data_IF_762861679850
#
_entry.id   IF_762861679850
#
_cell.length_a   1.000
_cell.length_b   1.000
_cell.length_c   1.000
_cell.angle_alpha   90.00
_cell.angle_beta   90.00
_cell.angle_gamma   90.00
#
_symmetry.space_group_name_H-M   'P 1'
#
loop_
_entity.id
_entity.type
_entity.pdbx_description
1 polymer ?
#
# COMPACT_ATOMS: atom_id res chain seq x y z
N UNK A 1 5.83 69.19 -57.31
CA UNK A 1 5.30 67.80 -57.65
C UNK A 1 5.91 66.58 -56.87
N UNK A 2 5.07 66.47 -56.09
CA UNK A 2 4.93 64.88 -55.21
C UNK A 2 5.71 63.52 -55.58
N UNK A 3 6.04 63.02 -54.47
CA UNK A 3 6.40 61.81 -54.48
C UNK A 3 6.70 61.65 -52.38
N UNK A 4 5.30 60.44 -51.94
CA UNK A 4 5.20 60.72 -50.62
C UNK A 4 6.49 59.62 -49.87
N UNK A 5 6.72 59.42 -48.77
CA UNK A 5 7.52 58.65 -47.82
C UNK A 5 6.58 58.05 -47.65
N UNK A 6 7.13 56.60 -47.45
CA UNK A 6 6.52 55.66 -46.64
C UNK A 6 7.51 54.50 -46.32
N UNK A 7 7.49 55.05 -44.70
CA UNK A 7 8.66 54.18 -43.81
C UNK A 7 7.95 53.06 -43.14
N UNK A 8 8.13 52.03 -43.30
CA UNK A 8 7.60 50.63 -42.65
C UNK A 8 8.46 50.65 -41.23
N UNK A 9 7.50 50.75 -40.43
CA UNK A 9 8.11 50.46 -39.06
C UNK A 9 7.91 49.20 -39.14
N UNK A 10 8.82 48.21 -38.90
CA UNK A 10 8.75 46.66 -38.15
C UNK A 10 8.62 46.75 -37.06
N UNK A 11 7.64 46.44 -36.27
CA UNK A 11 7.52 46.74 -34.84
C UNK A 11 7.72 44.87 -34.55
N UNK A 12 9.20 44.80 -33.82
CA UNK A 12 9.46 43.44 -33.79
C UNK A 12 9.07 42.78 -32.38
N UNK A 13 7.80 42.26 -32.50
CA UNK A 13 7.13 41.33 -30.95
C UNK A 13 7.89 40.59 -30.64
N UNK A 14 8.66 40.40 -29.16
CA UNK A 14 9.33 39.50 -28.80
C UNK A 14 8.46 38.39 -27.73
N UNK A 15 7.77 38.29 -28.27
CA UNK A 15 7.20 36.45 -28.01
C UNK A 15 7.92 35.94 -27.01
N UNK A 16 8.23 36.91 -25.19
CA UNK A 16 8.72 35.85 -23.72
C UNK A 16 7.61 34.44 -24.64
N UNK A 17 8.01 33.28 -25.05
CA UNK A 17 7.55 31.66 -24.78
C UNK A 17 8.09 31.64 -22.97
N UNK A 18 7.08 32.01 -22.66
CA UNK A 18 6.50 31.17 -21.20
C UNK A 18 7.07 29.48 -21.50
N UNK A 19 7.83 29.68 -20.91
CA UNK A 19 7.88 27.78 -21.09
C UNK A 19 7.36 27.48 -19.58
N UNK A 20 5.88 27.19 -19.89
CA UNK A 20 4.98 26.04 -19.37
C UNK A 20 5.72 24.94 -18.76
N UNK A 21 6.51 24.90 -17.33
CA UNK A 21 7.15 23.34 -17.16
C UNK A 21 5.88 22.89 -16.89
N UNK A 22 5.07 22.10 -17.77
CA UNK A 22 4.31 20.96 -17.44
C UNK A 22 5.23 20.28 -17.33
N UNK A 23 5.17 19.37 -16.26
CA UNK A 23 5.77 18.06 -15.38
C UNK A 23 4.76 17.39 -15.70
N UNK A 24 5.45 16.57 -17.13
CA UNK A 24 4.51 15.43 -17.52
C UNK A 24 4.17 14.85 -16.35
N UNK A 25 3.43 14.73 -15.45
CA UNK A 25 3.05 13.44 -14.36
C UNK A 25 2.62 12.13 -15.08
N UNK A 26 3.96 11.54 -14.98
CA UNK A 26 4.07 9.80 -15.55
C UNK A 26 3.26 9.42 -15.19
N UNK A 27 1.79 9.22 -15.54
CA UNK A 27 0.95 7.76 -15.51
C UNK A 27 1.22 7.01 -15.50
N UNK A 28 1.56 6.35 -14.90
CA UNK A 28 2.43 4.80 -15.01
C UNK A 28 1.93 4.00 -15.70
N UNK A 29 1.89 4.27 -16.97
CA UNK A 29 1.03 3.53 -18.12
C UNK A 29 1.79 1.72 -18.65
N UNK A 30 1.21 0.80 -17.41
CA UNK A 30 2.18 -0.47 -17.66
C UNK A 30 0.83 -0.77 -18.88
N UNK A 31 1.81 -1.39 -19.94
CA UNK A 31 1.11 -1.66 -21.19
C UNK A 31 0.16 -2.77 -21.52
N UNK A 32 0.50 -4.15 -20.00
CA UNK A 32 0.36 -4.79 -19.58
C UNK A 32 0.08 -5.19 -18.26
N UNK A 33 -2.02 -5.38 -18.30
CA UNK A 33 -2.60 -5.78 -17.01
C UNK A 33 -2.56 -7.26 -17.17
N UNK A 34 -2.86 -7.80 -15.66
CA UNK A 34 -2.71 -8.97 -15.83
C UNK A 34 -3.74 -9.72 -14.91
N UNK A 35 -5.03 -9.14 -15.24
CA UNK A 35 -6.00 -9.61 -14.98
C UNK A 35 -6.86 -9.43 -13.41
N UNK A 36 -7.13 -10.41 -13.02
CA UNK A 36 -8.08 -10.43 -11.80
C UNK A 36 -7.08 -11.98 -10.68
N UNK A 37 -7.05 -11.63 -9.24
CA UNK A 37 -6.59 -12.68 -8.75
C UNK A 37 -7.69 -12.97 -7.67
N UNK A 38 -8.58 -14.08 -7.28
CA UNK A 38 -9.17 -14.10 -6.60
C UNK A 38 -8.76 -15.55 -5.43
N UNK A 39 -8.91 -14.41 -3.71
CA UNK A 39 -8.03 -15.33 -2.77
C UNK A 39 -9.61 -15.34 -1.91
N UNK A 40 -9.80 -16.77 -1.09
CA UNK A 40 -10.30 -17.37 -0.12
C UNK A 40 -9.66 -16.47 1.02
N UNK A 41 -10.41 -16.30 2.00
CA UNK A 41 -10.24 -16.26 3.52
C UNK A 41 -11.08 -16.38 4.45
N UNK A 42 -10.93 -16.85 5.71
CA UNK A 42 -11.66 -17.29 6.44
C UNK A 42 -11.97 -16.45 7.68
N UNK A 43 -10.92 -15.64 7.85
CA UNK A 43 -11.40 -14.68 9.13
C UNK A 43 -12.32 -13.84 8.49
N UNK A 44 -12.35 -12.43 9.15
CA UNK A 44 -13.17 -11.18 8.93
C UNK A 44 -12.16 -9.81 9.26
N UNK A 45 -12.96 -8.50 8.95
CA UNK A 45 -12.09 -7.68 8.60
C UNK A 45 -12.90 -6.49 9.87
N UNK A 46 -12.18 -6.24 10.57
CA UNK A 46 -12.74 -5.70 11.72
C UNK A 46 -12.36 -4.06 11.37
N UNK A 47 -11.59 -3.50 11.09
CA UNK A 47 -11.54 -2.02 10.62
C UNK A 47 -10.33 -2.26 9.70
N UNK A 48 -10.42 -1.08 8.26
CA UNK A 48 -9.40 -0.79 7.65
C UNK A 48 -8.88 0.62 7.73
N UNK A 49 -9.03 1.27 9.20
CA UNK A 49 -8.35 2.34 9.21
C UNK A 49 -6.84 2.42 9.94
N UNK A 50 -5.86 2.67 9.40
CA UNK A 50 -4.84 2.14 9.96
C UNK A 50 -4.18 2.08 11.49
N UNK A 51 -4.95 3.24 11.99
CA UNK A 51 -4.93 2.74 13.73
C UNK A 51 -5.46 1.98 14.71
N UNK A 52 -6.43 1.37 14.17
CA UNK A 52 -7.78 0.75 14.74
C UNK A 52 -7.09 -0.76 14.36
N UNK A 53 -6.09 -1.13 13.48
CA UNK A 53 -6.25 -2.23 13.20
C UNK A 53 -5.81 -3.28 14.28
N UNK A 54 -6.31 -4.38 14.57
CA UNK A 54 -6.29 -5.24 15.52
C UNK A 54 -6.56 -6.92 15.09
N UNK A 55 -6.48 -7.01 13.94
CA UNK A 55 -6.42 -8.60 13.55
C UNK A 55 -5.21 -9.13 12.30
N UNK A 56 -5.09 -9.96 11.56
CA UNK A 56 -3.99 -10.07 10.22
C UNK A 56 -4.76 -9.75 9.44
N UNK A 57 -6.23 -9.93 9.65
CA UNK A 57 -6.58 -9.79 7.80
C UNK A 57 -6.82 -8.58 7.56
N UNK A 58 -7.10 -7.45 8.45
CA UNK A 58 -7.15 -6.13 8.62
C UNK A 58 -5.98 -6.26 8.07
N UNK A 59 -4.70 -5.98 8.82
CA UNK A 59 -3.70 -5.91 8.29
C UNK A 59 -3.22 -6.06 7.14
N UNK A 60 -3.77 -7.43 6.42
CA UNK A 60 -2.87 -7.56 5.09
C UNK A 60 -3.67 -6.60 4.46
N UNK A 61 -5.20 -6.53 4.43
CA UNK A 61 -5.91 -5.97 3.43
C UNK A 61 -5.58 -4.47 3.71
N UNK A 62 -5.50 -3.63 4.53
CA UNK A 62 -4.40 -2.49 5.04
C UNK A 62 -3.26 -2.06 4.11
N UNK A 63 -2.69 -3.36 4.52
CA UNK A 63 -1.28 -3.39 3.75
C UNK A 63 -1.12 -3.03 2.13
N UNK A 64 -2.66 -3.41 1.66
CA UNK A 64 -2.66 -3.31 0.58
C UNK A 64 -3.22 -1.63 0.01
N UNK A 65 -4.00 -1.24 0.58
CA UNK A 65 -4.52 -0.08 0.47
C UNK A 65 -3.57 1.13 1.03
N UNK A 66 -2.90 0.95 1.60
CA UNK A 66 -2.55 2.09 2.66
C UNK A 66 -0.28 1.68 2.82
N UNK A 67 0.14 2.51 2.60
CA UNK A 67 1.71 2.38 2.86
C UNK A 67 2.30 3.21 3.66
N UNK A 68 3.20 3.39 4.36
CA UNK A 68 3.94 3.80 5.29
C UNK A 68 5.14 4.42 4.81
N UNK A 69 6.10 5.12 5.40
CA UNK A 69 7.11 5.90 5.19
C UNK A 69 8.10 4.59 5.05
N UNK A 70 8.46 3.55 5.70
CA UNK A 70 9.02 2.03 5.10
C UNK A 70 7.89 0.90 5.56
N UNK A 71 8.21 -0.10 4.75
CA UNK A 71 7.66 -1.20 5.16
C UNK A 71 8.47 -2.40 5.16
N UNK A 72 7.43 -3.49 5.73
CA UNK A 72 8.19 -4.86 5.52
C UNK A 72 8.49 -5.70 4.35
N UNK A 73 9.52 -5.88 3.79
CA UNK A 73 9.42 -7.40 2.74
C UNK A 73 8.70 -8.63 3.19
N UNK A 74 7.85 -9.07 2.33
CA UNK A 74 6.88 -9.57 2.97
C UNK A 74 7.47 -11.00 3.24
N UNK A 75 8.40 -11.76 2.45
CA UNK A 75 9.40 -12.78 2.98
C UNK A 75 10.39 -12.51 3.96
N UNK A 76 11.10 -11.98 4.16
CA UNK A 76 12.37 -11.68 4.83
C UNK A 76 12.50 -10.66 6.29
N UNK A 77 10.80 -9.99 6.49
CA UNK A 77 10.59 -9.36 7.49
C UNK A 77 11.63 -8.44 7.75
N UNK A 78 12.41 -7.88 6.23
CA UNK A 78 13.77 -6.76 6.96
C UNK A 78 12.75 -5.58 6.06
N UNK A 79 13.54 -4.56 6.67
CA UNK A 79 12.90 -3.24 6.14
C UNK A 79 13.06 -2.75 4.59
N UNK A 80 11.68 -2.55 4.10
CA UNK A 80 12.08 -1.86 2.58
C UNK A 80 11.55 -0.38 2.14
N UNK A 81 12.48 0.40 1.26
CA UNK A 81 11.65 1.84 1.49
C UNK A 81 10.14 1.11 0.72
N UNK A 82 9.15 2.27 1.74
CA UNK A 82 7.62 2.50 1.50
C UNK A 82 7.38 4.12 0.65
N UNK A 83 7.29 4.68 1.20
CA UNK A 83 6.83 6.24 0.75
C UNK A 83 7.79 6.82 0.77
N UNK A 84 8.92 6.54 1.62
CA UNK A 84 10.15 7.11 1.69
C UNK A 84 11.34 6.07 0.47
N UNK A 85 11.85 6.95 -0.21
CA UNK A 85 12.71 6.16 -1.19
C UNK A 85 13.83 5.93 -0.91
N UNK A 86 14.76 6.97 0.25
CA UNK A 86 15.47 6.21 1.08
C UNK A 86 15.49 6.94 2.74
N UNK A 87 16.57 6.56 2.73
CA UNK A 87 16.33 7.56 4.44
C UNK A 87 18.03 7.61 4.92
N UNK A 88 18.16 8.42 6.05
CA UNK A 88 19.58 8.90 6.17
C UNK A 88 19.58 8.57 8.24
N UNK A 89 20.06 8.00 8.95
CA UNK A 89 20.68 8.36 10.00
C UNK A 89 22.20 9.41 10.56
N UNK A 90 21.70 9.89 11.97
CA UNK A 90 22.79 10.23 12.66
C UNK A 90 24.16 9.56 12.90
N UNK A 91 24.75 9.94 13.20
CA UNK A 91 25.81 9.27 13.80
C UNK A 91 25.30 8.90 15.41
N UNK A 92 24.44 9.44 15.98
CA UNK A 92 23.79 9.33 17.36
C UNK A 92 22.60 8.51 17.04
N UNK A 93 22.48 7.93 16.14
CA UNK A 93 21.09 6.92 16.18
C UNK A 93 19.58 7.57 16.10
N UNK A 94 19.65 8.79 16.44
CA UNK A 94 18.50 9.47 17.31
C UNK A 94 17.90 10.41 15.72
N UNK A 95 18.14 10.85 14.85
CA UNK A 95 17.79 11.70 13.88
C UNK A 95 17.78 10.51 12.99
N UNK A 96 16.29 10.43 12.13
CA UNK A 96 16.24 9.66 10.81
C UNK A 96 15.49 10.67 9.95
N UNK A 97 16.19 11.16 8.64
CA UNK A 97 15.73 11.92 7.89
C UNK A 97 15.47 10.96 6.64
N UNK A 98 13.72 11.17 6.18
CA UNK A 98 13.41 10.63 5.33
C UNK A 98 12.99 11.41 3.79
N UNK A 99 13.61 10.85 2.43
CA UNK A 99 13.59 11.68 1.32
C UNK A 99 12.23 10.81 0.76
N UNK A 100 11.20 11.22 0.58
CA UNK A 100 9.45 11.03 -0.02
C UNK A 100 9.91 10.86 -1.37
N UNK A 101 9.08 9.97 -1.97
CA UNK A 101 8.94 10.03 -3.23
C UNK A 101 7.93 11.12 -3.63
N UNK A 102 8.53 11.91 -4.67
CA UNK A 102 7.83 13.16 -4.88
C UNK A 102 6.96 12.74 -6.57
N UNK A 103 6.52 11.47 -6.53
CA UNK A 103 5.23 11.07 -7.35
C UNK A 103 4.27 10.37 -6.62
N UNK A 104 4.16 9.81 -5.75
CA UNK A 104 3.19 9.62 -4.57
C UNK A 104 2.33 10.29 -5.00
N UNK A 105 0.87 9.76 -5.01
CA UNK A 105 -0.51 10.53 -4.60
C UNK A 105 -1.23 9.81 -4.27
N UNK A 106 -2.05 10.06 -3.57
CA UNK A 106 -3.56 9.74 -2.74
C UNK A 106 -4.30 8.61 -3.95
N UNK A 107 -5.05 7.41 -3.38
CA UNK A 107 -5.94 7.12 -4.30
C UNK A 107 -7.19 8.38 -4.87
N UNK A 108 -7.98 8.13 -5.79
CA UNK A 108 -8.61 9.10 -5.99
C UNK A 108 -9.93 9.00 -5.62
N UNK A 109 -10.33 10.32 -4.85
CA UNK A 109 -11.55 10.35 -4.17
C UNK A 109 -12.41 11.78 -4.06
N UNK A 110 -13.77 11.49 -4.04
CA UNK A 110 -14.70 12.39 -3.97
C UNK A 110 -14.16 13.74 -3.51
N UNK A 111 -13.56 12.80 -1.97
CA UNK A 111 -13.11 14.42 -0.74
C UNK A 111 -11.87 15.84 -1.47
N UNK A 112 -11.11 15.29 -2.41
CA UNK A 112 -10.41 16.36 -2.97
C UNK A 112 -11.16 16.43 -4.23
N UNK A 113 -10.77 18.04 -4.41
CA UNK A 113 -11.29 18.92 -5.76
C UNK A 113 -11.50 18.05 -6.39
N UNK A 114 -12.56 17.99 -7.97
CA UNK A 114 -12.67 17.21 -9.13
C UNK A 114 -11.35 17.73 -9.89
N UNK A 115 -11.40 16.57 -10.86
CA UNK A 115 -9.73 16.25 -11.11
C UNK A 115 -8.25 16.92 -10.60
N UNK A 116 -8.64 16.66 -9.51
CA UNK A 116 -6.96 16.68 -8.60
C UNK A 116 -6.51 15.38 -8.36
N UNK A 117 -5.13 14.88 -9.03
CA UNK A 117 -4.60 14.33 -8.06
C UNK A 117 -4.09 14.39 -6.48
N UNK A 118 -4.67 14.09 -5.61
CA UNK A 118 -3.94 14.78 -4.43
C UNK A 118 -2.58 14.05 -3.98
N UNK A 119 -1.12 14.95 -4.67
CA UNK A 119 0.02 14.82 -4.18
C UNK A 119 0.30 14.61 -2.72
N UNK A 120 1.31 13.31 -2.52
CA UNK A 120 1.87 13.00 -1.11
C UNK A 120 2.48 14.04 -0.59
N UNK A 121 2.51 14.73 0.72
CA UNK A 121 3.63 15.90 0.97
C UNK A 121 4.37 15.12 2.25
N UNK A 122 5.07 15.61 3.17
CA UNK A 122 5.58 15.48 4.14
C UNK A 122 4.66 15.92 4.95
N UNK A 123 3.70 16.69 4.99
CA UNK A 123 2.51 17.49 5.78
C UNK A 123 1.25 15.95 6.30
N UNK A 124 1.59 15.24 5.10
CA UNK A 124 0.62 14.25 5.04
C UNK A 124 1.09 13.27 6.12
N UNK A 125 2.60 13.15 6.13
CA UNK A 125 3.39 12.14 7.01
C UNK A 125 3.56 13.18 8.61
N UNK A 126 3.64 14.19 8.45
CA UNK A 126 3.31 15.09 9.74
C UNK A 126 1.49 14.23 10.32
N UNK A 127 0.69 14.79 9.74
CA UNK A 127 -0.31 14.36 10.25
C UNK A 127 -1.10 13.22 10.90
N UNK A 128 -0.22 12.45 9.94
CA UNK A 128 -0.47 10.91 10.41
C UNK A 128 0.13 10.39 11.54
N UNK A 129 1.48 10.80 11.38
CA UNK A 129 2.10 10.72 12.71
C UNK A 129 2.29 11.84 13.75
N UNK A 130 1.09 12.63 13.94
CA UNK A 130 0.64 13.12 15.06
C UNK A 130 -0.25 11.91 15.20
N UNK A 131 -1.33 11.59 14.67
CA UNK A 131 -2.49 11.21 15.00
C UNK A 131 -1.92 9.81 16.00
N UNK A 132 -0.50 9.35 15.19
CA UNK A 132 -0.32 8.54 16.21
C UNK A 132 -0.38 8.61 17.78
N UNK A 133 0.36 9.74 17.80
CA UNK A 133 0.37 10.10 19.26
C UNK A 133 -1.01 10.57 20.24
N UNK A 134 -1.96 10.66 19.44
CA UNK A 134 -3.76 10.76 19.69
C UNK A 134 -4.11 10.04 20.95
N UNK A 135 -4.74 10.21 22.22
CA UNK A 135 -5.50 9.45 22.77
C UNK A 135 -6.87 9.03 22.67
N UNK A 136 -6.97 8.85 20.98
CA UNK A 136 -8.41 8.66 20.16
C UNK A 136 -8.77 6.79 20.62
N UNK A 137 -9.85 6.85 21.22
CA UNK A 137 -10.32 5.11 21.14
C UNK A 137 -10.19 4.32 19.66
N UNK A 138 -9.24 4.64 19.10
CA UNK A 138 -9.45 4.32 17.53
C UNK A 138 -7.93 4.02 17.36
N UNK A 139 -7.22 4.52 18.31
CA UNK A 139 -5.78 4.59 17.71
C UNK A 139 -5.03 3.23 19.03
N UNK A 140 -5.10 2.46 18.60
CA UNK A 140 -4.49 1.10 19.07
C UNK A 140 -2.98 1.08 18.72
N UNK A 141 -2.34 1.77 17.98
CA UNK A 141 -0.77 2.03 17.75
C UNK A 141 -0.07 2.95 18.16
N UNK A 142 -0.48 3.61 19.06
CA UNK A 142 -0.05 4.83 19.86
C UNK A 142 1.68 4.48 20.32
N UNK A 143 1.99 3.06 20.92
CA UNK A 143 3.04 2.51 21.13
C UNK A 143 4.28 2.49 20.10
N UNK A 144 3.92 2.58 18.84
CA UNK A 144 4.98 2.13 17.68
C UNK A 144 5.47 3.89 17.57
N UNK A 145 5.03 4.96 18.65
CA UNK A 145 5.69 6.43 18.04
C UNK A 145 5.97 7.21 19.87
N UNK A 146 4.81 7.21 20.50
CA UNK A 146 4.76 7.88 21.43
C UNK A 146 5.97 7.20 22.40
N UNK A 147 6.45 6.22 22.60
CA UNK A 147 7.67 6.15 23.94
C UNK A 147 9.02 6.28 22.86
N UNK A 148 9.14 6.68 21.37
CA UNK A 148 10.29 6.62 20.67
C UNK A 148 10.44 8.18 20.21
N UNK A 149 9.35 8.55 19.94
CA UNK A 149 9.58 10.37 19.80
C UNK A 149 9.93 11.51 20.38
N UNK A 150 11.03 11.89 20.10
CA UNK A 150 11.36 13.18 21.10
C UNK A 150 9.60 13.91 20.75
N UNK A 151 9.05 14.04 22.27
CA UNK A 151 7.79 15.41 22.66
C UNK A 151 6.39 14.65 22.22
N UNK A 152 6.64 13.11 21.72
CA UNK A 152 5.58 12.40 21.66
C UNK A 152 4.56 12.00 22.36
N UNK A 153 5.57 12.12 23.46
CA UNK A 153 4.59 11.06 25.06
C UNK A 153 4.17 12.49 25.75
N UNK A 154 4.73 13.85 26.02
CA UNK A 154 4.23 14.91 26.45
C UNK A 154 3.01 15.31 25.56
N UNK A 155 2.85 15.49 24.25
CA UNK A 155 1.84 15.43 23.29
C UNK A 155 0.54 14.23 23.43
N UNK A 156 0.88 13.21 23.58
CA UNK A 156 0.05 12.04 23.85
C UNK A 156 -0.76 12.38 25.21
N UNK A 157 -0.05 12.47 26.98
CA UNK A 157 -0.29 13.07 27.78
C UNK A 157 -1.13 13.96 27.83
N UNK A 158 -1.05 15.21 27.11
CA UNK A 158 -1.86 15.95 26.73
C UNK A 158 -2.98 16.08 26.48
N UNK A 159 -3.01 15.08 26.22
CA UNK A 159 -4.88 14.72 25.29
C UNK A 159 -5.33 15.17 24.17
N UNK A 160 -4.15 16.62 23.27
CA UNK A 160 -4.79 16.93 22.11
C UNK A 160 -4.65 16.13 21.09
N UNK A 161 -5.59 17.08 19.97
CA UNK A 161 -5.66 16.12 18.80
C UNK A 161 -4.91 16.53 17.60
N UNK A 162 -4.53 17.89 18.29
CA UNK A 162 -3.50 18.82 17.14
C UNK A 162 -2.58 19.32 17.76
N UNK A 163 -1.21 19.55 17.13
CA UNK A 163 -0.03 21.17 17.72
C UNK A 163 1.32 20.15 17.61
N UNK A 164 2.18 20.44 17.79
CA UNK A 164 3.50 20.50 17.34
C UNK A 164 4.18 19.58 18.06
N UNK A 165 4.80 18.46 17.90
CA UNK A 165 5.74 17.46 18.31
C UNK A 165 6.93 17.76 18.42
N UNK A 166 8.10 17.68 18.68
CA UNK A 166 9.41 18.46 18.74
C UNK A 166 9.88 17.50 17.70
N UNK A 167 9.95 16.38 18.13
CA UNK A 167 10.84 14.83 17.51
C UNK A 167 9.98 15.18 16.16
N UNK A 168 9.03 15.44 15.57
CA UNK A 168 8.50 15.47 14.20
C UNK A 168 8.90 16.75 13.25
N UNK A 169 9.14 16.64 12.25
CA UNK A 169 9.76 18.15 11.41
C UNK A 169 9.51 17.85 10.02
N UNK A 170 9.05 18.75 9.11
CA UNK A 170 8.94 19.00 7.91
C UNK A 170 9.84 19.70 7.48
N UNK A 171 10.89 19.36 6.60
CA UNK A 171 11.88 20.81 6.47
C UNK A 171 11.66 20.90 5.03
N UNK A 172 11.01 20.29 3.89
CA UNK A 172 10.14 20.72 3.17
C UNK A 172 9.30 19.51 2.19
N UNK A 173 8.42 19.76 1.34
CA UNK A 173 7.27 19.01 0.91
C UNK A 173 7.64 17.89 0.78
N UNK A 174 9.10 16.83 0.50
CA UNK A 174 9.45 15.78 0.33
C UNK A 174 10.80 15.28 1.36
N UNK A 175 10.67 15.91 2.11
CA UNK A 175 11.88 15.87 3.53
C UNK A 175 11.52 15.96 4.66
N UNK A 176 11.18 14.73 5.37
CA UNK A 176 10.52 14.56 6.86
C UNK A 176 11.58 14.25 8.02
N UNK A 177 11.56 14.49 8.76
CA UNK A 177 12.62 13.97 9.74
C UNK A 177 12.03 14.01 11.49
N UNK A 178 12.52 12.32 11.55
CA UNK A 178 11.89 11.93 13.17
C UNK A 178 12.97 12.05 14.52
N UNK A 179 13.27 12.56 14.95
CA UNK A 179 14.16 12.64 15.83
C UNK A 179 13.68 11.48 17.30
N UNK A 180 14.39 10.85 17.96
CA UNK A 180 13.74 9.93 18.76
C UNK A 180 14.42 10.65 20.15
N UNK A 181 13.65 9.77 21.58
CA UNK A 181 14.43 10.08 22.48
C UNK A 181 15.70 10.02 22.90
N UNK A 182 15.93 8.32 22.33
CA UNK A 182 17.49 7.86 22.53
C UNK A 182 17.27 6.82 21.20
N UNK A 183 18.41 6.02 20.93
CA UNK A 183 18.95 5.50 19.96
C UNK A 183 17.70 4.12 19.99
N UNK A 184 17.05 3.28 19.05
CA UNK A 184 16.13 2.37 19.02
C UNK A 184 16.82 1.46 17.82
N UNK A 185 17.34 0.94 17.92
CA UNK A 185 17.48 -0.11 16.25
C UNK A 185 16.68 -0.55 15.70
N UNK A 186 15.14 -0.85 16.88
CA UNK A 186 13.97 -1.30 15.90
C UNK A 186 13.07 -0.42 16.00
N UNK A 187 13.16 0.91 15.90
CA UNK A 187 12.39 1.90 14.74
C UNK A 187 12.01 2.08 13.84
N UNK A 188 12.88 1.21 12.65
CA UNK A 188 12.03 1.14 11.47
C UNK A 188 11.17 0.13 11.48
N UNK A 189 11.49 -0.89 12.47
CA UNK A 189 10.44 -1.93 12.07
C UNK A 189 8.62 -1.46 12.90
N UNK A 190 8.96 -0.01 13.71
CA UNK A 190 7.72 0.34 14.93
C UNK A 190 6.83 0.72 13.15
N UNK A 191 7.55 1.58 12.22
CA UNK A 191 7.05 2.39 11.30
C UNK A 191 7.02 1.59 10.27
N UNK A 192 7.27 0.24 9.56
CA UNK A 192 7.27 -0.69 8.96
C UNK A 192 5.65 -1.34 9.02
N UNK A 193 4.89 -1.30 10.51
CA UNK A 193 3.74 -1.33 10.47
C UNK A 193 2.90 -0.78 10.11
N UNK A 194 1.66 -1.54 9.36
CA UNK A 194 0.67 -0.55 8.29
C UNK A 194 -0.24 0.04 9.35
N UNK A 195 -0.02 0.18 10.94
CA UNK A 195 -0.63 1.45 11.42
C UNK A 195 0.01 2.47 11.80
N UNK A 196 0.94 3.15 10.74
CA UNK A 196 1.70 3.68 10.90
C UNK A 196 1.59 4.42 9.43
N UNK A 197 0.88 3.50 8.69
CA UNK A 197 0.36 4.29 7.09
C UNK A 197 -0.11 5.84 7.06
N UNK A 198 0.67 6.20 6.14
CA UNK A 198 0.34 7.96 5.80
C UNK A 198 -1.20 8.03 4.86
N UNK A 199 -1.67 8.67 5.83
CA UNK A 199 -3.24 9.06 4.93
C UNK A 199 -3.45 10.36 4.87
N UNK A 200 -4.79 10.71 4.14
CA UNK A 200 -5.03 12.37 3.83
C UNK A 200 -5.61 12.74 4.99
N UNK A 201 -5.30 14.42 5.35
CA UNK A 201 -6.11 14.88 6.09
C UNK A 201 -7.40 14.89 6.17
N UNK A 202 -7.66 15.72 4.84
CA UNK A 202 -8.69 16.07 4.24
C UNK A 202 -9.72 14.92 4.06
N UNK A 203 -9.34 13.24 4.18
CA UNK A 203 -10.20 12.48 3.53
C UNK A 203 -10.34 12.03 5.13
N UNK A 204 -9.48 11.53 5.92
CA UNK A 204 -9.97 11.88 7.34
C UNK A 204 -11.10 12.87 8.08
N UNK A 205 -10.80 13.89 7.63
CA UNK A 205 -11.74 15.02 8.08
C UNK A 205 -13.27 14.71 7.46
N UNK A 206 -13.37 13.97 6.12
CA UNK A 206 -14.61 13.66 5.69
C UNK A 206 -15.08 12.35 6.39
N UNK A 207 -14.29 11.47 6.48
CA UNK A 207 -14.49 9.95 6.50
C UNK A 207 -14.35 9.60 7.71
N UNK A 208 -13.36 10.46 8.72
CA UNK A 208 -13.21 9.81 9.93
C UNK A 208 -12.50 8.55 9.80
N UNK A 209 -13.17 7.08 10.90
CA UNK A 209 -12.35 5.85 10.30
C UNK A 209 -12.45 4.97 9.73
N UNK A 210 -13.86 5.57 9.17
CA UNK A 210 -14.50 5.10 7.45
C UNK A 210 -13.65 5.03 6.38
N UNK A 211 -12.58 6.34 6.35
CA UNK A 211 -11.53 6.15 5.22
C UNK A 211 -11.01 4.88 4.98
N UNK A 212 -10.78 4.93 3.86
CA UNK A 212 -9.87 3.89 2.97
C UNK A 212 -9.04 4.70 1.24
N UNK A 213 -8.79 5.76 1.90
CA UNK A 213 -8.41 6.67 0.99
C UNK A 213 -6.60 6.17 1.50
N UNK A 214 -6.04 5.34 0.22
CA UNK A 214 -4.66 5.40 1.17
C UNK A 214 -3.32 5.88 -0.11
N UNK A 215 -2.26 5.33 -0.20
CA UNK A 215 -1.05 5.36 -0.94
C UNK A 215 -0.47 4.63 -1.94
N UNK A 216 -1.18 2.59 -1.21
CA UNK A 216 -0.95 1.64 -1.76
C UNK A 216 -1.09 0.90 -3.15
N UNK A 217 -0.65 -0.43 -3.45
CA UNK A 217 -0.84 -0.64 -4.67
C UNK A 217 -2.41 -0.61 -5.43
N UNK A 218 -3.39 -0.73 -4.35
CA UNK A 218 -4.56 -1.23 -4.73
C UNK A 218 -5.53 -0.52 -3.96
N UNK A 219 -6.58 0.42 -4.40
CA UNK A 219 -7.59 1.16 -3.96
C UNK A 219 -8.86 -0.14 -3.61
N UNK A 220 -9.26 0.36 -2.36
CA UNK A 220 -10.57 -0.59 -2.75
C UNK A 220 -11.90 0.32 -3.40
N UNK A 221 -12.67 -0.96 -4.19
CA UNK A 221 -13.81 -0.42 -5.01
C UNK A 221 -15.12 -0.91 -4.56
N UNK A 222 -15.14 -1.95 -3.60
CA UNK A 222 -16.14 -2.16 -2.86
C UNK A 222 -15.74 -3.11 -1.69
N UNK A 223 -16.81 -2.78 -0.53
CA UNK A 223 -16.69 -3.76 0.79
C UNK A 223 -17.46 -5.47 0.05
N UNK A 224 -17.29 -6.38 1.08
CA UNK A 224 -18.11 -7.69 0.58
C UNK A 224 -19.32 -7.58 1.00
N UNK A 225 -19.94 -8.18 0.27
CA UNK A 225 -22.25 -8.17 0.47
C UNK A 225 -22.00 -9.25 0.14
N UNK A 226 -22.92 -9.92 1.40
CA UNK A 226 -23.29 -11.46 1.19
C UNK A 226 -22.03 -12.46 0.97
N UNK A 227 -22.54 -12.87 -0.57
CA UNK A 227 -22.02 -14.03 -1.16
C UNK A 227 -20.37 -13.13 -2.18
N UNK A 228 -20.91 -11.89 -2.43
CA UNK A 228 -19.80 -10.89 -2.92
C UNK A 228 -18.42 -11.07 -2.46
N UNK A 229 -17.31 -10.77 -3.07
CA UNK A 229 -16.09 -10.95 -2.35
C UNK A 229 -15.63 -9.02 -2.02
N UNK A 230 -15.23 -9.01 -1.21
CA UNK A 230 -14.63 -7.37 -1.36
C UNK A 230 -13.25 -7.48 -2.57
N UNK A 231 -13.71 -6.21 -3.23
CA UNK A 231 -13.02 -5.76 -4.64
C UNK A 231 -11.78 -4.76 -4.35
N UNK A 232 -10.88 -4.93 -4.52
CA UNK A 232 -9.74 -4.11 -4.87
C UNK A 232 -9.51 -4.19 -6.06
N UNK A 233 -9.00 -2.82 -6.48
CA UNK A 233 -8.75 -2.47 -8.19
C UNK A 233 -7.23 -1.48 -7.96
N UNK A 234 -6.43 -2.18 -8.85
CA UNK A 234 -5.43 -1.41 -9.15
C UNK A 234 -4.93 0.32 -8.64
N UNK A 235 -4.56 1.01 -7.91
CA UNK A 235 -4.17 1.98 -8.32
C UNK A 235 -3.24 2.47 -9.52
N UNK A 236 -3.40 2.98 -10.35
CA UNK A 236 -2.99 3.42 -11.49
C UNK A 236 -1.71 4.82 -11.45
N UNK A 237 -2.40 5.35 -9.87
CA UNK A 237 -0.72 6.02 -9.44
C UNK A 237 0.03 5.52 -8.28
N UNK A 238 0.46 4.32 -8.25
CA UNK A 238 1.10 3.61 -7.64
C UNK A 238 2.56 4.06 -8.03
N UNK A 239 3.47 4.58 -7.04
CA UNK A 239 4.21 5.35 -7.50
C UNK A 239 5.65 4.43 -7.80
N UNK A 240 5.58 3.13 -7.16
CA UNK A 240 6.92 2.03 -7.41
C UNK A 240 6.76 1.23 -8.70
N UNK A 241 7.92 0.92 -8.95
CA UNK A 241 8.22 0.27 -10.50
C UNK A 241 9.46 -1.16 -9.69
N UNK A 242 9.51 -2.33 -10.75
CA UNK A 242 10.07 -3.37 -10.92
C UNK A 242 11.54 -2.81 -10.69
N UNK A 243 12.20 -4.12 -10.71
CA UNK A 243 13.87 -3.99 -11.28
C UNK A 243 14.27 -3.39 -12.87
N UNK A 244 12.84 -3.78 -13.55
CA UNK A 244 13.17 -3.42 -15.45
C UNK A 244 12.26 -2.03 -15.18
N UNK A 245 11.71 -1.15 -14.64
CA UNK A 245 11.47 0.01 -14.60
C UNK A 245 9.72 -0.25 -14.52
N UNK A 246 9.21 -1.29 -15.22
CA UNK A 246 7.68 -1.93 -14.92
C UNK A 246 6.96 -1.07 -13.94
N UNK A 247 5.49 -0.77 -14.06
CA UNK A 247 5.23 -0.10 -12.96
C UNK A 247 4.42 -1.18 -12.52
N UNK A 248 4.19 -1.16 -10.89
CA UNK A 248 3.68 -2.10 -9.95
C UNK A 248 2.26 -1.27 -9.80
N UNK A 249 1.20 -2.23 -9.38
CA UNK A 249 1.11 -3.44 -9.21
C UNK A 249 0.68 -4.09 -10.64
N UNK A 250 0.73 -5.27 -10.85
CA UNK A 250 0.53 -5.88 -12.62
C UNK A 250 -0.76 -6.40 -12.41
N UNK A 251 -1.48 -6.98 -11.26
CA UNK A 251 -3.06 -7.26 -11.28
C UNK A 251 -4.31 -6.13 -11.57
N UNK A 252 -4.91 -6.41 -12.57
CA UNK A 252 -5.81 -4.94 -12.15
C UNK A 252 -6.66 -5.51 -11.08
N UNK A 253 -7.10 -6.15 -10.20
CA UNK A 253 -8.30 -6.45 -9.88
C UNK A 253 -7.77 -7.78 -8.35
N UNK A 254 -7.90 -7.32 -7.40
CA UNK A 254 -7.76 -8.58 -6.21
C UNK A 254 -9.28 -9.05 -5.61
N UNK A 255 -9.78 -9.82 -5.60
CA UNK A 255 -11.11 -10.13 -5.59
C UNK A 255 -10.88 -11.49 -4.32
N UNK A 256 -11.43 -10.35 -2.20
CA UNK A 256 -11.31 -11.18 -1.67
C UNK A 256 -12.68 -12.32 -0.78
N UNK A 257 -12.64 -13.20 -1.29
CA UNK A 257 -13.79 -13.82 -0.75
C UNK A 257 -14.03 -14.24 0.58
N UNK A 258 -14.79 -13.88 1.88
CA UNK A 258 -14.94 -13.73 3.11
C UNK A 258 -15.94 -15.50 3.30
N UNK A 259 -15.39 -16.90 3.01
CA UNK A 259 -15.46 -18.05 3.28
C UNK A 259 -15.03 -18.58 4.45
N UNK A 260 -15.86 -18.59 5.51
CA UNK A 260 -15.35 -19.42 6.51
C UNK A 260 -15.23 -20.64 6.84
N UNK A 261 -15.53 -21.61 5.93
CA UNK A 261 -14.92 -22.77 5.88
C UNK A 261 -13.93 -23.13 5.16
N UNK A 262 -13.14 -23.67 4.84
CA UNK A 262 -11.71 -24.19 4.08
C UNK A 262 -12.46 -25.10 3.08
N UNK A 263 -13.51 -26.36 3.33
CA UNK A 263 -13.85 -27.56 2.62
C UNK A 263 -14.62 -26.24 1.48
N UNK A 264 -15.45 -25.44 1.62
CA UNK A 264 -16.23 -24.79 0.77
C UNK A 264 -15.00 -24.06 -0.21
N UNK A 265 -14.01 -23.42 0.61
CA UNK A 265 -12.81 -22.63 -0.53
C UNK A 265 -12.45 -23.21 -1.32
N UNK A 266 -12.26 -24.81 -1.03
CA UNK A 266 -11.71 -25.55 -1.99
C UNK A 266 -12.55 -26.07 -2.93
N UNK A 267 -13.81 -26.34 -2.63
CA UNK A 267 -15.04 -26.14 -4.06
C UNK A 267 -14.83 -25.22 -4.87
N UNK A 268 -14.55 -24.28 -4.25
CA UNK A 268 -15.15 -22.91 -5.31
C UNK A 268 -13.27 -22.85 -5.97
N UNK A 269 -11.98 -23.34 -5.01
CA UNK A 269 -11.30 -23.44 -6.26
C UNK A 269 -10.73 -24.24 -6.82
N UNK A 270 -11.37 -25.70 -6.60
CA UNK A 270 -12.06 -26.61 -8.08
C UNK A 270 -12.63 -26.00 -9.37
N UNK A 271 -14.28 -25.38 -9.14
CA UNK A 271 -14.57 -24.78 -9.70
C UNK A 271 -14.05 -23.09 -10.06
N UNK A 272 -12.92 -23.03 -9.90
CA UNK A 272 -12.36 -22.13 -10.71
C UNK A 272 -12.62 -20.58 -10.43
N UNK A 273 -13.47 -20.78 -9.37
CA UNK A 273 -14.06 -19.18 -8.53
C UNK A 273 -12.66 -18.56 -7.65
N UNK A 274 -11.93 -19.54 -7.27
CA UNK A 274 -10.61 -18.89 -6.36
C UNK A 274 -9.51 -19.12 -7.39
N UNK A 275 -8.26 -18.91 -7.06
CA UNK A 275 -6.78 -18.73 -7.50
C UNK A 275 -6.03 -19.38 -6.13
N UNK A 276 -6.38 -18.84 -5.19
CA UNK A 276 -5.47 -18.92 -3.96
C UNK A 276 -6.62 -19.27 -2.85
N UNK A 277 -5.95 -20.35 -1.85
CA UNK A 277 -6.25 -20.75 -0.61
C UNK A 277 -5.51 -20.31 0.26
N UNK A 278 -5.75 -19.55 1.46
CA UNK A 278 -4.47 -19.65 2.27
C UNK A 278 -4.58 -20.79 3.71
N UNK A 279 -3.71 -20.84 4.96
CA UNK A 279 -3.60 -21.56 6.05
C UNK A 279 -4.66 -22.93 5.86
N UNK A 280 -4.01 -23.76 5.29
CA UNK A 280 -5.21 -25.15 5.22
C UNK A 280 -4.34 -25.82 6.38
N UNK A 281 -4.33 -26.16 7.28
CA UNK A 281 -3.96 -27.39 8.13
C UNK A 281 -3.60 -28.94 7.23
N UNK A 282 -2.52 -29.07 7.82
CA UNK A 282 -2.17 -30.85 7.15
C UNK A 282 -3.05 -32.03 6.87
N UNK A 283 -3.77 -31.98 7.93
CA UNK A 283 -4.94 -33.10 7.89
C UNK A 283 -5.78 -32.77 6.69
N UNK A 284 -6.76 -31.36 6.34
CA UNK A 284 -7.40 -31.06 5.12
C UNK A 284 -6.86 -30.89 4.24
N UNK A 285 -5.59 -30.63 3.82
CA UNK A 285 -4.72 -30.44 2.60
C UNK A 285 -4.35 -32.25 2.38
N UNK A 286 -4.07 -32.94 3.16
CA UNK A 286 -3.67 -34.16 2.87
C UNK A 286 -4.52 -34.72 2.39
N UNK A 287 -5.81 -34.48 2.89
CA UNK A 287 -7.24 -35.28 2.32
C UNK A 287 -7.51 -34.56 0.85
N UNK A 288 -7.91 -33.81 0.76
CA UNK A 288 -8.13 -32.81 -0.21
C UNK A 288 -7.01 -33.17 -1.62
N UNK A 289 -5.36 -33.70 -1.27
CA UNK A 289 -4.50 -33.39 -2.18
C UNK A 289 -4.69 -35.05 -2.33
N UNK A 290 -4.82 -36.30 -1.98
CA UNK A 290 -5.08 -37.60 -2.39
C UNK A 290 -6.48 -37.66 -3.14
N UNK A 291 -7.85 -36.86 -2.76
CA UNK A 291 -8.69 -37.15 -3.73
C UNK A 291 -8.33 -35.98 -5.08
N UNK A 292 -7.62 -35.77 -5.34
CA UNK A 292 -7.18 -34.69 -6.22
C UNK A 292 -5.93 -34.46 -6.73
N UNK A 293 -5.31 -35.77 -6.83
CA UNK A 293 -3.66 -35.83 -6.83
C UNK A 293 -3.07 -35.00 -8.20
N UNK A 294 -4.27 -35.43 -9.37
CA UNK A 294 -4.38 -35.25 -10.48
C UNK A 294 -4.29 -33.34 -10.99
N UNK A 295 -4.56 -33.26 -9.65
CA UNK A 295 -4.69 -31.35 -10.16
C UNK A 295 -3.28 -31.09 -9.60
N UNK A 296 -2.43 -31.67 -9.28
CA UNK A 296 -1.07 -31.32 -8.45
C UNK A 296 0.07 -31.91 -9.36
N UNK A 297 -0.30 -33.06 -10.16
CA UNK A 297 0.91 -33.48 -10.89
C UNK A 297 0.63 -33.11 -12.32
N UNK A 298 2.07 -33.65 -12.92
CA UNK A 298 2.75 -33.82 -14.25
C UNK A 298 3.03 -31.83 -15.01
N UNK A 299 2.78 -31.93 -15.86
CA UNK A 299 3.20 -30.67 -17.15
C UNK A 299 2.25 -29.80 -16.96
N UNK A 300 0.79 -30.02 -16.95
CA UNK A 300 -0.46 -29.08 -16.71
C UNK A 300 -0.73 -29.38 -15.32
N UNK A 301 -0.58 -29.49 -14.32
CA UNK A 301 -0.55 -29.19 -12.87
C UNK A 301 -1.48 -28.25 -12.73
N UNK A 302 -2.25 -27.90 -12.20
CA UNK A 302 -3.78 -26.80 -12.04
C UNK A 302 -3.46 -26.22 -11.06
N UNK A 303 -3.16 -26.78 -9.78
CA UNK A 303 -2.53 -26.03 -8.59
C UNK A 303 -1.27 -27.00 -8.18
N UNK A 304 -0.40 -25.57 -7.45
CA UNK A 304 0.74 -25.56 -6.68
C UNK A 304 0.62 -25.65 -5.28
N UNK A 305 0.80 -26.16 -4.33
CA UNK A 305 1.00 -26.15 -2.95
C UNK A 305 2.09 -25.45 -2.21
N UNK A 306 2.26 -24.71 -1.28
CA UNK A 306 3.07 -23.69 -0.69
C UNK A 306 3.20 -23.91 0.39
N UNK A 307 4.03 -25.21 1.29
CA UNK A 307 4.03 -24.48 2.55
C UNK A 307 4.88 -23.25 3.42
N UNK A 308 4.33 -23.10 4.31
CA UNK A 308 5.21 -22.37 5.51
C UNK A 308 6.23 -22.76 5.45
N UNK A 309 7.32 -21.66 6.19
CA UNK A 309 8.53 -22.11 6.73
C UNK A 309 8.83 -22.99 8.03
N UNK A 310 7.85 -22.83 8.54
CA UNK A 310 7.39 -23.93 9.66
C UNK A 310 6.80 -25.70 9.23
N UNK A 311 6.11 -25.48 7.99
CA UNK A 311 5.73 -26.55 7.57
C UNK A 311 4.38 -27.03 7.95
N UNK A 312 3.87 -25.97 9.05
CA UNK A 312 2.78 -26.53 9.82
C UNK A 312 1.21 -25.71 9.00
N UNK A 313 1.45 -25.30 7.93
CA UNK A 313 0.34 -24.53 7.13
C UNK A 313 0.27 -25.26 5.37
N UNK A 314 -0.07 -25.46 4.73
CA UNK A 314 -0.75 -25.43 3.56
C UNK A 314 -1.39 -24.28 3.06
N UNK A 315 -0.76 -23.89 1.69
CA UNK A 315 -1.56 -22.88 1.02
C UNK A 315 -1.36 -23.53 -0.48
N UNK A 316 -2.85 -23.51 -1.23
CA UNK A 316 -2.81 -23.63 -2.46
C UNK A 316 -2.90 -22.48 -3.32
N UNK A 317 -2.98 -22.59 -4.65
CA UNK A 317 -2.26 -21.83 -5.43
C UNK A 317 -2.44 -21.79 -6.78
N UNK A 318 -3.41 -21.65 -7.66
CA UNK A 318 -3.22 -21.78 -8.82
C UNK A 318 -1.51 -21.72 -9.38
N UNK A 319 -1.68 -22.73 -10.71
CA UNK A 319 -0.40 -22.40 -11.29
C UNK A 319 -0.19 -21.55 -12.45
N UNK A 320 -1.42 -20.50 -13.14
CA UNK A 320 -1.38 -19.50 -13.52
C UNK A 320 -0.56 -18.72 -12.66
N UNK A 321 -0.67 -18.81 -11.34
CA UNK A 321 -0.24 -18.00 -10.87
C UNK A 321 0.94 -17.47 -10.40
N UNK A 322 1.89 -16.39 -10.79
CA UNK A 322 3.42 -16.25 -10.68
C UNK A 322 3.74 -15.53 -9.79
N UNK A 323 5.12 -15.26 -9.20
CA UNK A 323 5.34 -13.90 -7.76
C UNK A 323 4.67 -14.01 -6.62
N UNK A 324 3.40 -14.87 -6.48
CA UNK A 324 2.86 -15.32 -4.81
C UNK A 324 3.56 -15.73 -4.25
N UNK A 325 4.27 -14.77 -2.71
CA UNK A 325 4.75 -15.20 -1.95
C UNK A 325 4.04 -14.90 -0.87
N UNK A 326 4.27 -15.64 0.59
CA UNK A 326 3.61 -15.54 1.78
C UNK A 326 5.08 -16.10 2.78
N UNK A 327 4.62 -15.53 3.80
CA UNK A 327 5.81 -15.42 5.43
C UNK A 327 5.08 -16.32 6.32
N UNK A 328 5.88 -16.65 7.06
CA UNK A 328 4.91 -17.67 8.46
C UNK A 328 3.78 -17.07 9.39
N UNK A 329 3.88 -15.76 8.90
CA UNK A 329 2.44 -15.39 9.46
C UNK A 329 1.27 -15.25 8.56
N UNK A 330 1.06 -15.69 7.50
CA UNK A 330 0.44 -15.77 6.65
C UNK A 330 0.24 -13.87 5.74
N UNK A 331 1.35 -13.11 5.94
CA UNK A 331 1.61 -12.03 4.98
C UNK A 331 2.26 -11.86 4.07
N UNK A 332 0.86 -11.59 2.66
CA UNK A 332 2.01 -11.80 1.36
C UNK A 332 2.08 -9.97 0.53
N UNK A 333 2.93 -10.12 -0.38
CA UNK A 333 2.24 -8.83 -0.86
C UNK A 333 2.40 -9.17 -2.51
N UNK A 334 0.92 -8.70 -2.77
CA UNK A 334 0.60 -8.92 -4.65
C UNK A 334 1.08 -7.70 -5.58
N UNK A 335 1.90 -6.95 -5.07
CA UNK A 335 2.49 -6.03 -5.95
C UNK A 335 3.15 -6.40 -7.25
N UNK A 336 3.99 -7.32 -7.04
CA UNK A 336 4.39 -8.08 -8.27
C UNK A 336 4.09 -9.44 -8.79
N UNK A 337 2.86 -9.66 -8.27
CA UNK A 337 2.15 -10.87 -8.14
C UNK A 337 1.24 -10.98 -10.41
N UNK A 338 1.88 -11.81 -10.54
CA UNK A 338 1.25 -11.52 -12.37
C UNK A 338 0.53 -12.93 -12.44
N UNK A 339 -0.63 -13.25 -13.67
CA UNK A 339 -1.07 -14.05 -13.90
C UNK A 339 -0.75 -14.46 -15.17
N UNK A 340 -0.23 -15.66 -15.11
CA UNK A 340 0.26 -16.29 -16.67
C UNK A 340 -0.67 -15.89 -17.77
N UNK A 341 -0.26 -15.32 -18.92
CA UNK A 341 -1.28 -15.08 -19.72
C UNK A 341 -1.53 -16.79 -20.38
N UNK A 342 -2.48 -17.13 -20.58
CA UNK A 342 -3.32 -18.24 -20.94
C UNK A 342 -2.35 -17.80 -22.53
N UNK A 343 -1.65 -18.81 -23.15
CA UNK A 343 -1.29 -19.00 -24.32
C UNK A 343 -2.34 -19.46 -24.93
N UNK A 344 -3.20 -18.00 -25.73
CA UNK A 344 -4.56 -18.02 -25.94
C UNK A 344 -4.50 -18.52 -27.38
#
# INVERSE_FOLDING_TARGET
MNKIFFISIFFAVIILGACNHHENETICQNSEAYGTLSIGESGNIESLYPLSINNAVSNQIVSLIHEGLVKFDAMSLTIKPGLAQRWEIDKDETTYRFFLSTNAYFHPDKCFEKDEFRKVTAQDVLFSLTRLCTQSPENNAYTLLVDQGKGAKEFYESKKTEGKIEGLIVENDSTFVIKLVKPNPMFLHFLANPAAAIIAKKAYETYHTSLTNGIGPYRLMSFPENDKPMVLVRNPHYFKQDNKGNCLPYLDTVKIYFVGSLKAQLEMLKAGQLDVVLNIDNETFTSFLEENVKLFEGEKAVFKAIADQNQSRQHIVSSKVENFVLNDQGIFDLTEVKLKKDSL
#
